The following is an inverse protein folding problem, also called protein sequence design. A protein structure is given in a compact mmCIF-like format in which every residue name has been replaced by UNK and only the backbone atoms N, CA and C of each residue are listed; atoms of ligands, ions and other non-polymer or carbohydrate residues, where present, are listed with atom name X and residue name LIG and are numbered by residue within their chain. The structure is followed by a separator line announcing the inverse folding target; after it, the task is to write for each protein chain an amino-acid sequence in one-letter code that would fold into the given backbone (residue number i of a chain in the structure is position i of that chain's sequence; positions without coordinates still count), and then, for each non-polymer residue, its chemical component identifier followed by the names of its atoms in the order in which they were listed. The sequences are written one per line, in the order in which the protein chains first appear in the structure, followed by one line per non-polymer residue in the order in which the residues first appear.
data_IF_775196296127
#
_entry.id   IF_775196296127
#
_cell.length_a   1.000
_cell.length_b   1.000
_cell.length_c   1.000
_cell.angle_alpha   90.00
_cell.angle_beta   90.00
_cell.angle_gamma   90.00
#
_symmetry.space_group_name_H-M   'P 1'
#
loop_
_entity.id
_entity.type
_entity.pdbx_description
1 polymer ?
#
# COMPACT_ATOMS: atom_id res chain seq x y z
N UNK A 1 9.98 -7.43 -13.62
CA UNK A 1 9.86 -8.52 -12.63
C UNK A 1 10.13 -7.41 -10.73
N UNK A 2 9.41 -6.26 -10.88
CA UNK A 2 9.96 -5.25 -9.74
C UNK A 2 8.91 -4.94 -8.87
N UNK A 3 8.73 -6.31 -8.18
CA UNK A 3 7.74 -5.81 -7.18
C UNK A 3 7.88 -6.71 -5.45
N UNK A 4 7.52 -5.70 -4.72
CA UNK A 4 7.89 -6.69 -3.96
C UNK A 4 6.52 -6.89 -2.83
N UNK A 5 6.16 -7.90 -2.33
CA UNK A 5 5.38 -8.46 -1.53
C UNK A 5 5.30 -8.28 -0.10
N UNK A 6 4.57 -7.77 0.62
CA UNK A 6 4.83 -7.44 2.03
C UNK A 6 3.10 -8.14 2.97
N UNK A 7 3.90 -8.80 3.90
CA UNK A 7 2.26 -9.42 4.48
C UNK A 7 2.53 -9.05 5.95
N UNK A 8 1.76 -8.18 6.81
CA UNK A 8 2.03 -7.88 7.87
C UNK A 8 0.35 -8.85 8.01
N UNK A 9 0.70 -9.73 9.03
CA UNK A 9 -0.96 -10.34 9.86
C UNK A 9 -1.06 -9.81 10.76
N UNK A 10 -0.84 -9.00 11.39
CA UNK A 10 -1.11 -8.53 12.67
C UNK A 10 -2.80 -7.82 12.69
N UNK A 11 -3.55 -7.06 11.61
CA UNK A 11 -3.84 -6.09 11.10
C UNK A 11 -4.91 -5.90 10.21
N UNK A 12 -6.53 -5.82 10.25
CA UNK A 12 -7.53 -5.91 8.89
C UNK A 12 -7.40 -4.31 8.90
N UNK A 13 -6.98 -4.18 7.50
CA UNK A 13 -6.98 -2.70 7.43
C UNK A 13 -8.09 -2.07 6.51
N UNK A 14 -8.56 -1.21 7.06
CA UNK A 14 -9.51 -0.57 6.80
C UNK A 14 -9.42 0.51 5.35
N UNK A 15 -10.02 -0.28 3.98
CA UNK A 15 -9.21 0.37 2.99
C UNK A 15 -9.97 1.74 2.56
N UNK A 16 -11.10 2.00 3.10
CA UNK A 16 -11.98 3.40 2.84
C UNK A 16 -11.23 4.58 3.75
N UNK A 17 -11.13 4.06 5.05
CA UNK A 17 -10.33 5.10 6.08
C UNK A 17 -8.70 5.35 5.16
N UNK A 18 -8.30 4.32 4.63
CA UNK A 18 -6.85 4.27 3.90
C UNK A 18 -6.98 5.26 2.66
N UNK A 19 -8.45 4.79 1.88
CA UNK A 19 -8.15 5.94 0.77
C UNK A 19 -8.52 7.07 1.01
N UNK A 20 -9.46 7.77 2.20
CA UNK A 20 -9.29 8.90 2.29
C UNK A 20 -7.87 9.82 3.16
N UNK A 21 -7.35 9.10 3.79
CA UNK A 21 -6.04 9.69 4.15
C UNK A 21 -5.01 9.88 3.08
N UNK A 22 -5.09 8.72 1.96
CA UNK A 22 -3.59 9.32 0.88
C UNK A 22 -4.54 9.60 -0.12
N UNK A 23 -5.61 10.25 -0.69
CA UNK A 23 -6.43 10.96 -1.46
C UNK A 23 -5.30 12.10 -1.59
N UNK A 24 -5.59 13.03 -0.43
CA UNK A 24 -4.39 14.34 -0.31
C UNK A 24 -3.42 14.20 -1.45
N UNK A 25 -2.67 12.89 -0.90
CA UNK A 25 -1.12 12.68 -1.31
C UNK A 25 -0.77 12.43 -2.69
N UNK A 26 -1.82 12.14 -3.45
CA UNK A 26 -1.82 11.50 -4.72
C UNK A 26 -3.18 10.51 -5.06
N UNK A 27 -2.70 10.03 -6.59
CA UNK A 27 -3.82 9.01 -7.20
C UNK A 27 -4.44 7.82 -6.01
N UNK A 28 -5.47 7.76 -6.19
CA UNK A 28 -5.85 6.18 -4.88
C UNK A 28 -7.18 5.84 -5.55
N UNK A 29 -7.13 4.38 -5.85
CA UNK A 29 -8.29 4.25 -6.62
C UNK A 29 -8.58 2.57 -5.46
N UNK A 30 -9.70 3.04 -4.72
CA UNK A 30 -10.22 1.70 -3.67
C UNK A 30 -10.95 1.12 -4.34
N UNK A 31 -11.04 -0.16 -4.50
CA UNK A 31 -12.44 -0.54 -3.74
C UNK A 31 -12.81 -1.62 -2.76
N UNK A 32 -13.75 -2.58 -2.97
CA UNK A 32 -14.01 -3.48 -1.54
C UNK A 32 -12.99 -4.77 -1.06
N UNK A 33 -12.15 -5.11 -2.28
CA UNK A 33 -11.48 -6.18 -2.51
C UNK A 33 -9.59 -5.48 -2.35
N UNK A 34 -9.48 -4.11 -2.76
CA UNK A 34 -7.99 -3.64 -2.81
C UNK A 34 -8.45 -1.98 -2.85
N UNK A 35 -6.85 -1.20 -2.13
CA UNK A 35 -6.82 -0.02 -2.40
C UNK A 35 -5.45 0.06 -3.27
N UNK A 36 -5.40 0.36 -4.30
CA UNK A 36 -4.35 1.34 -5.08
C UNK A 36 -3.67 2.54 -4.83
N UNK A 37 -2.91 2.93 -4.44
CA UNK A 37 -2.55 4.37 -4.61
C UNK A 37 -0.69 4.30 -5.15
N UNK A 38 -1.00 5.48 -6.05
CA UNK A 38 0.61 5.92 -6.92
C UNK A 38 0.75 6.70 -6.35
N UNK A 39 1.89 6.99 -5.58
CA UNK A 39 2.82 8.13 -5.49
C UNK A 39 4.02 7.55 -6.04
N UNK A 40 5.13 9.35 -6.53
CA UNK A 40 5.70 9.22 -7.84
C UNK A 40 6.79 7.68 -7.56
N UNK A 41 6.96 7.62 -8.57
CA UNK A 41 7.87 6.03 -8.91
C UNK A 41 7.46 4.84 -8.25
N UNK A 42 6.26 4.14 -7.60
CA UNK A 42 5.54 3.72 -7.28
C UNK A 42 4.60 2.99 -7.19
N UNK A 43 3.75 1.76 -7.27
CA UNK A 43 2.33 1.96 -6.89
C UNK A 43 2.41 0.71 -6.06
N UNK A 44 1.12 0.82 -5.02
CA UNK A 44 1.52 -0.09 -3.94
C UNK A 44 0.08 -0.15 -4.13
N UNK A 45 -0.26 -1.13 -3.64
CA UNK A 45 -1.33 -2.12 -3.94
C UNK A 45 -1.34 -2.94 -2.11
N UNK A 46 -3.15 -2.48 -1.34
CA UNK A 46 -2.79 -2.94 -0.29
C UNK A 46 -3.96 -3.53 -0.53
N UNK A 47 -4.16 -4.78 0.44
CA UNK A 47 -5.26 -5.57 0.95
C UNK A 47 -5.93 -5.65 2.38
N UNK A 48 -7.44 -5.89 2.34
CA UNK A 48 -7.96 -5.48 3.79
C UNK A 48 -7.21 -6.69 5.23
N UNK A 49 -6.68 -7.76 4.30
CA UNK A 49 -5.58 -8.91 4.76
C UNK A 49 -4.80 -7.82 5.40
N UNK A 50 -3.97 -7.03 5.42
CA UNK A 50 -2.96 -6.51 5.90
C UNK A 50 -1.77 -6.63 4.57
N UNK A 51 -2.13 -7.81 3.63
CA UNK A 51 -0.96 -7.33 2.43
C UNK A 51 -0.73 -6.33 1.65
N UNK A 52 0.70 -6.05 1.20
CA UNK A 52 0.63 -5.14 0.49
C UNK A 52 0.91 -5.66 -0.82
N UNK A 53 1.25 -5.10 -1.58
CA UNK A 53 2.24 -5.29 -2.97
C UNK A 53 2.81 -3.87 -3.33
N UNK A 54 3.87 -3.79 -3.44
CA UNK A 54 4.83 -2.38 -3.44
C UNK A 54 5.36 -3.06 -5.01
N UNK A 55 4.98 -2.22 -6.09
CA UNK A 55 5.99 -2.14 -7.33
C UNK A 55 6.33 -0.95 -7.35
N UNK A 56 7.65 -1.07 -8.30
CA UNK A 56 8.79 0.47 -8.91
C UNK A 56 10.10 -0.37 -7.71
N UNK A 57 9.85 -1.23 -6.66
CA UNK A 57 11.22 -1.49 -6.11
C UNK A 57 11.35 -2.94 -6.01
N UNK A 58 12.61 -3.36 -6.13
CA UNK A 58 12.89 -4.72 -5.73
C UNK A 58 13.81 -4.84 -4.41
N UNK A 59 14.07 -3.84 -3.92
CA UNK A 59 14.83 -3.54 -2.49
C UNK A 59 13.09 -3.72 -1.13
N UNK A 60 13.50 -5.02 -0.76
CA UNK A 60 12.80 -4.97 0.57
C UNK A 60 12.62 -4.22 1.67
N UNK A 61 13.16 -3.12 2.00
CA UNK A 61 13.85 -2.53 2.96
C UNK A 61 13.24 -1.48 2.48
N UNK A 62 12.95 -0.48 0.69
CA UNK A 62 12.39 0.75 0.91
C UNK A 62 10.97 -0.16 0.89
N UNK A 63 10.61 -0.88 0.02
CA UNK A 63 8.97 -1.38 0.29
C UNK A 63 8.31 -1.48 1.60
N UNK A 64 9.63 -1.74 2.77
CA UNK A 64 9.16 -1.97 3.93
C UNK A 64 8.72 -0.24 4.33
N UNK A 65 9.31 0.33 4.18
CA UNK A 65 8.91 1.79 4.52
C UNK A 65 8.22 2.61 3.60
N UNK A 66 8.10 2.06 2.45
CA UNK A 66 6.84 2.83 2.04
C UNK A 66 5.69 2.51 2.76
N UNK A 67 5.07 1.08 2.85
CA UNK A 67 4.02 0.06 3.68
C UNK A 67 3.84 1.16 4.52
N UNK A 68 4.94 0.96 5.77
CA UNK A 68 4.99 1.87 7.04
C UNK A 68 4.54 3.15 7.19
N UNK A 69 4.97 4.10 5.71
CA UNK A 69 5.17 5.15 5.95
C UNK A 69 3.51 5.48 5.14
N UNK A 70 2.71 4.16 4.52
CA UNK A 70 0.95 5.03 3.74
C UNK A 70 0.49 3.96 4.76
N UNK A 71 0.83 2.95 4.94
CA UNK A 71 -0.39 2.37 5.58
C UNK A 71 -0.40 2.03 7.08
N UNK A 72 1.27 2.18 7.30
CA UNK A 72 1.89 1.88 9.10
C UNK A 72 1.09 2.78 9.43
N UNK A 73 0.43 2.36 10.79
CA UNK A 73 -0.44 3.37 11.83
C UNK A 73 -0.70 2.30 12.78
#
# INVERSE_FOLDING_TARGET
RNAVQIHERERAVDLEALAERLRPIGEVKANSFALRFFPPGFEVTVFPDGRAIIKGTTDTGVARSLYAQYVGS
#
